data_IF_252660523725
#
_entry.id   IF_252660523725
#
_cell.length_a   1.000
_cell.length_b   1.000
_cell.length_c   1.000
_cell.angle_alpha   90.00
_cell.angle_beta   90.00
_cell.angle_gamma   90.00
#
_symmetry.space_group_name_H-M   'P 1'
#
loop_
_entity.id
_entity.type
_entity.pdbx_description
1 polymer ?
#
# COMPACT_ATOMS: atom_id res chain seq x y z
N UNK A 1 -16.60 -19.51 -0.59
CA UNK A 1 -14.93 -19.33 -0.42
C UNK A 1 -14.76 -17.24 -0.48
N UNK A 2 -14.58 -17.33 1.42
CA UNK A 2 -14.27 -15.83 1.35
C UNK A 2 -12.37 -15.88 1.44
N UNK A 3 -11.91 -15.16 0.83
CA UNK A 3 -10.69 -15.21 0.09
C UNK A 3 -10.33 -14.48 2.11
N UNK A 4 -8.82 -14.90 2.45
CA UNK A 4 -8.42 -14.12 3.60
C UNK A 4 -8.31 -12.82 3.16
N UNK A 5 -8.67 -12.25 4.38
CA UNK A 5 -8.40 -10.54 4.21
C UNK A 5 -7.10 -10.24 3.85
N UNK A 6 -6.79 -9.46 2.68
CA UNK A 6 -5.67 -8.82 2.62
C UNK A 6 -5.05 -7.97 3.47
N UNK A 7 -3.73 -8.16 4.43
CA UNK A 7 -3.21 -7.43 5.30
C UNK A 7 -2.53 -6.63 5.29
N UNK A 8 -2.12 -5.95 4.14
CA UNK A 8 -1.44 -4.89 3.58
C UNK A 8 -2.40 -3.37 4.09
N UNK A 9 -1.65 -3.03 4.28
CA UNK A 9 -2.42 -1.44 5.19
C UNK A 9 -1.91 -0.43 4.20
N UNK A 10 -2.45 0.64 3.88
CA UNK A 10 -1.76 1.90 3.04
C UNK A 10 -2.18 3.21 4.45
N UNK A 11 -1.10 3.65 4.62
CA UNK A 11 -0.91 4.68 5.45
C UNK A 11 -0.64 6.52 4.26
N UNK A 12 -1.36 7.12 4.94
CA UNK A 12 -1.31 8.78 4.11
C UNK A 12 -0.30 9.38 5.03
N UNK A 13 0.81 10.15 4.89
CA UNK A 13 1.59 10.48 6.06
C UNK A 13 2.39 11.99 5.18
N UNK A 14 2.01 13.04 6.27
CA UNK A 14 3.09 14.33 5.70
C UNK A 14 4.12 14.39 6.36
N UNK A 15 5.20 14.79 5.50
CA UNK A 15 6.42 14.88 5.82
C UNK A 15 7.23 15.20 5.29
N UNK A 16 7.70 17.04 5.10
CA UNK A 16 8.00 18.30 4.03
C UNK A 16 7.07 17.86 2.67
N UNK A 17 5.88 17.18 2.55
CA UNK A 17 5.41 16.65 1.71
C UNK A 17 4.69 15.49 1.61
N UNK A 18 3.59 15.32 0.91
CA UNK A 18 2.72 14.44 0.96
C UNK A 18 3.18 13.16 0.41
N UNK A 19 2.91 12.06 1.24
CA UNK A 19 3.58 10.45 0.96
C UNK A 19 2.51 9.40 1.29
N UNK A 20 2.69 8.80 0.31
CA UNK A 20 1.79 7.44 0.42
C UNK A 20 2.06 6.51 0.69
N UNK A 21 2.34 5.34 1.69
CA UNK A 21 3.17 4.45 2.28
C UNK A 21 1.93 2.75 1.88
N UNK A 22 2.36 2.15 1.25
CA UNK A 22 2.17 0.69 1.19
C UNK A 22 2.78 -0.34 2.18
N UNK A 23 1.72 -0.54 3.33
CA UNK A 23 2.54 -1.27 4.74
C UNK A 23 2.46 -2.94 4.61
N UNK A 24 3.66 -3.68 4.61
CA UNK A 24 3.22 -5.28 4.78
C UNK A 24 2.41 -5.52 6.53
N UNK A 25 2.18 -6.45 6.26
CA UNK A 25 1.91 -7.49 7.37
C UNK A 25 2.81 -7.40 8.58
N UNK A 26 3.73 -7.25 8.62
CA UNK A 26 4.88 -6.74 9.52
C UNK A 26 4.85 -5.69 10.09
N UNK A 27 4.31 -4.53 9.84
CA UNK A 27 4.28 -3.34 9.60
C UNK A 27 5.28 -2.15 9.44
N UNK A 28 6.22 -3.04 8.03
CA UNK A 28 7.04 -2.55 7.19
C UNK A 28 6.41 -1.43 6.28
N UNK A 29 6.94 -0.58 5.61
CA UNK A 29 6.84 0.36 4.34
C UNK A 29 7.40 -0.49 3.22
N UNK A 30 6.50 -1.28 2.33
CA UNK A 30 6.65 -2.34 0.83
C UNK A 30 6.72 -1.19 -0.03
N UNK A 31 6.31 -0.35 0.04
CA UNK A 31 6.61 0.85 -0.81
C UNK A 31 6.41 2.56 -0.40
N UNK A 32 6.25 3.00 -1.39
CA UNK A 32 6.61 4.69 -1.06
C UNK A 32 6.38 5.19 -2.04
N UNK A 33 5.47 6.66 -2.47
CA UNK A 33 4.98 7.02 -3.31
C UNK A 33 4.76 8.85 -2.91
N UNK A 34 5.58 9.79 -2.97
CA UNK A 34 5.73 11.07 -2.95
C UNK A 34 4.64 11.69 -3.81
N UNK A 35 3.61 12.05 -3.00
CA UNK A 35 2.30 13.44 -4.21
C UNK A 35 2.89 14.49 -4.03
N UNK A 36 1.90 15.42 -5.10
CA UNK A 36 2.45 16.85 -4.94
C UNK A 36 1.56 17.22 -4.42
N UNK A 37 -0.10 16.76 -3.37
CA UNK A 37 -0.87 17.79 -2.83
C UNK A 37 -1.31 16.20 -2.29
N UNK A 38 -2.50 16.85 -0.85
CA UNK A 38 -3.53 16.30 -0.36
C UNK A 38 -4.29 15.21 -1.40
N UNK A 39 -4.98 16.03 -2.25
CA UNK A 39 -5.80 15.53 -3.21
C UNK A 39 -5.56 14.38 -4.19
N UNK A 40 -4.15 14.35 -4.55
CA UNK A 40 -3.59 13.09 -5.14
C UNK A 40 -3.15 12.29 -3.85
N UNK A 41 -2.83 12.59 -2.83
CA UNK A 41 -2.25 11.41 -1.63
C UNK A 41 -3.61 10.43 -1.59
N UNK A 42 -4.68 11.40 -1.23
CA UNK A 42 -6.03 10.47 -0.83
C UNK A 42 -6.29 9.93 -1.80
N UNK A 43 -6.58 10.47 -3.30
CA UNK A 43 -7.10 9.48 -4.10
C UNK A 43 -6.02 8.41 -4.78
N UNK A 44 -4.64 8.14 -4.62
CA UNK A 44 -3.65 6.93 -4.29
C UNK A 44 -4.36 6.20 -3.47
N UNK A 45 -4.10 7.13 -2.44
CA UNK A 45 -4.46 5.75 -0.80
C UNK A 45 -5.56 5.23 -0.95
N UNK A 46 -6.76 6.13 -1.23
CA UNK A 46 -7.77 5.04 -2.21
C UNK A 46 -8.03 3.72 -3.04
N UNK A 47 -7.33 4.35 -4.22
CA UNK A 47 -7.01 3.06 -5.29
C UNK A 47 -6.68 1.96 -4.90
N UNK A 48 -5.58 2.38 -3.64
CA UNK A 48 -4.50 1.45 -3.31
C UNK A 48 -5.54 0.46 -2.09
N UNK A 49 -6.56 1.05 -1.50
CA UNK A 49 -7.53 0.75 -0.37
C UNK A 49 -8.27 -0.20 -1.16
N UNK A 50 -9.13 0.05 -2.41
CA UNK A 50 -9.60 -0.71 -3.28
C UNK A 50 -9.21 -2.19 -3.69
N UNK A 51 -7.84 -1.98 -4.29
CA UNK A 51 -6.79 -3.09 -4.84
C UNK A 51 -6.83 -3.76 -3.87
N UNK A 52 -6.40 -3.25 -1.87
CA UNK A 52 -6.44 -4.51 -0.66
C UNK A 52 -7.84 -4.98 -0.90
N UNK A 53 -8.96 -4.53 -0.58
CA UNK A 53 -9.89 -5.10 -0.48
C UNK A 53 -10.47 -6.43 -1.82
N UNK A 54 -9.90 -5.74 -3.32
CA UNK A 54 -10.33 -7.06 -4.65
C UNK A 54 -9.18 -7.86 -4.82
N UNK A 55 -8.01 -7.90 -4.30
CA UNK A 55 -6.96 -8.43 -4.31
C UNK A 55 -6.45 -9.42 -3.75
N UNK A 56 -5.58 -10.67 -3.77
CA UNK A 56 -5.11 -10.76 -2.47
C UNK A 56 -3.24 -10.46 -2.36
N UNK A 57 -2.86 -10.98 -1.24
CA UNK A 57 -1.70 -10.14 -1.10
C UNK A 57 -0.89 -10.42 -2.19
N UNK A 58 -1.00 -11.92 -2.73
CA UNK A 58 0.03 -12.14 -3.56
C UNK A 58 0.28 -11.43 -4.92
N UNK A 59 -1.71 -11.41 -5.47
CA UNK A 59 -2.01 -10.22 -6.63
C UNK A 59 -1.47 -8.82 -6.23
N UNK A 60 -1.99 -8.52 -5.43
CA UNK A 60 -1.14 -6.96 -4.59
C UNK A 60 -0.09 -6.37 -4.73
N UNK A 61 1.03 -7.97 -4.32
CA UNK A 61 2.18 -8.09 -4.65
C UNK A 61 3.00 -7.80 -6.71
N UNK A 62 2.22 -8.44 -6.88
CA UNK A 62 2.63 -8.67 -8.33
C UNK A 62 2.46 -7.30 -9.00
N UNK A 63 0.95 -6.45 -8.65
CA UNK A 63 0.29 -5.38 -9.61
C UNK A 63 1.49 -3.89 -9.36
N UNK A 64 1.87 -3.88 -7.64
CA UNK A 64 2.51 -2.76 -6.87
C UNK A 64 4.26 -3.14 -6.89
N UNK A 65 4.27 -4.14 -7.41
CA UNK A 65 5.75 -4.94 -7.84
C UNK A 65 5.94 -4.73 -5.93
N UNK A 66 5.38 -4.85 -4.99
CA UNK A 66 5.80 -5.07 -3.55
C UNK A 66 7.30 -6.70 -3.13
N UNK A 67 7.92 -6.22 -2.38
CA UNK A 67 9.08 -7.39 -2.02
C UNK A 67 7.85 -8.39 -0.95
N UNK A 68 8.80 -9.34 -0.79
CA UNK A 68 7.79 -10.58 0.21
C UNK A 68 7.63 -9.93 1.25
N UNK A 69 6.85 -9.76 1.95
CA UNK A 69 6.68 -9.58 3.21
C UNK A 69 7.55 -9.88 4.42
N UNK A 70 7.90 -9.47 5.52
CA UNK A 70 9.21 -9.93 6.28
C UNK A 70 10.68 -9.98 5.28
N UNK A 71 10.63 -9.78 4.21
CA UNK A 71 12.22 -9.80 3.32
C UNK A 71 13.16 -8.70 3.33
N UNK A 72 14.28 -8.24 3.28
CA UNK A 72 15.37 -7.28 3.23
C UNK A 72 15.05 -7.11 1.80
N UNK A 73 14.89 -5.80 1.37
CA UNK A 73 15.64 -5.38 0.30
C UNK A 73 16.75 -5.21 0.01
#
# INVERSE_FOLDING_TARGET
>A
MTAAPNRYVVDVRRDGGWVVAIVDPSGRDASLRACRDETEALTYASTVRQHIFWLSEEKLREYYRLPEPGREA
#
